data_IF_223399528629
#
_entry.id   IF_223399528629
#
_cell.length_a   1.000
_cell.length_b   1.000
_cell.length_c   1.000
_cell.angle_alpha   90.00
_cell.angle_beta   90.00
_cell.angle_gamma   90.00
#
_symmetry.space_group_name_H-M   'P 1'
#
loop_
_entity.id
_entity.type
_entity.pdbx_description
1 polymer ?
#
# COMPACT_ATOMS: atom_id res chain seq x y z
N UNK A 1 30.91 -6.26 2.05
CA UNK A 1 29.81 -6.61 2.13
C UNK A 1 28.90 -6.84 0.47
N UNK A 2 27.91 -7.84 0.58
CA UNK A 2 27.45 -8.02 -0.87
C UNK A 2 26.77 -6.55 -1.52
N UNK A 3 26.89 -7.00 -2.69
CA UNK A 3 26.16 -5.59 -3.24
C UNK A 3 24.84 -6.11 -3.35
N UNK A 4 23.96 -5.19 -3.20
CA UNK A 4 22.33 -5.40 -3.56
C UNK A 4 22.26 -4.94 -4.79
N UNK A 5 21.75 -6.27 -5.70
CA UNK A 5 21.27 -6.46 -7.00
C UNK A 5 19.91 -5.69 -7.43
N UNK A 6 19.37 -5.56 -8.27
CA UNK A 6 18.43 -5.42 -8.73
C UNK A 6 17.11 -6.23 -8.44
N UNK A 7 17.71 -7.46 -8.18
CA UNK A 7 16.90 -8.80 -8.09
C UNK A 7 16.41 -8.37 -6.50
N UNK A 8 16.91 -7.87 -5.78
CA UNK A 8 16.73 -7.56 -4.42
C UNK A 8 15.79 -6.53 -3.94
N UNK A 9 15.48 -5.79 -5.21
CA UNK A 9 14.57 -4.94 -4.99
C UNK A 9 13.10 -5.62 -4.50
N UNK A 10 12.72 -5.09 -3.17
CA UNK A 10 11.30 -5.36 -2.15
C UNK A 10 11.87 -6.14 -1.55
N UNK A 11 12.90 -7.13 -1.34
CA UNK A 11 13.48 -7.99 -0.55
C UNK A 11 14.47 -7.62 0.24
N UNK A 12 14.40 -7.79 1.60
CA UNK A 12 16.22 -7.43 2.47
C UNK A 12 16.85 -9.13 2.23
N UNK A 13 18.73 -8.81 2.23
CA UNK A 13 19.54 -9.78 2.66
C UNK A 13 19.11 -10.43 3.45
N UNK A 14 19.42 -11.50 3.89
CA UNK A 14 19.31 -12.34 5.05
C UNK A 14 17.98 -12.75 5.71
N UNK A 15 16.73 -11.92 5.34
CA UNK A 15 15.55 -12.19 5.39
C UNK A 15 14.87 -12.87 4.59
N UNK A 16 15.41 -12.62 3.28
CA UNK A 16 14.44 -12.79 2.05
C UNK A 16 12.91 -12.79 2.68
N UNK A 17 12.58 -11.44 2.76
CA UNK A 17 11.14 -11.07 3.07
C UNK A 17 10.59 -9.96 1.58
N UNK A 18 9.34 -10.13 1.39
CA UNK A 18 9.05 -9.11 0.37
C UNK A 18 8.22 -8.04 1.34
N UNK A 19 8.91 -7.23 0.94
CA UNK A 19 8.20 -5.68 1.12
C UNK A 19 7.31 -5.13 0.35
N UNK A 20 6.16 -4.76 1.65
CA UNK A 20 5.12 -3.77 1.22
C UNK A 20 5.39 -2.67 2.23
N UNK A 21 4.96 -1.76 1.59
CA UNK A 21 5.24 -0.31 1.87
C UNK A 21 3.62 0.46 2.07
N UNK A 22 3.11 0.87 3.62
CA UNK A 22 1.81 1.13 3.92
C UNK A 22 1.79 2.67 3.98
N UNK A 23 1.31 3.56 3.69
CA UNK A 23 0.93 5.11 3.36
C UNK A 23 -0.52 4.62 4.20
N UNK A 24 -0.22 5.45 5.12
CA UNK A 24 -1.71 6.20 5.93
C UNK A 24 -1.26 7.47 6.97
N UNK A 25 -2.31 8.57 6.54
CA UNK A 25 -2.37 9.93 7.72
C UNK A 25 -2.44 9.48 8.90
N UNK A 26 -2.89 8.26 8.90
CA UNK A 26 -3.32 8.18 9.98
C UNK A 26 -2.92 7.11 10.90
N UNK A 27 -1.63 7.30 11.80
CA UNK A 27 -0.51 7.08 12.66
C UNK A 27 -0.78 5.31 12.98
N UNK A 28 -2.09 5.59 13.76
CA UNK A 28 -2.13 4.63 14.47
C UNK A 28 -2.63 3.58 13.56
N UNK A 29 -3.14 3.47 12.49
CA UNK A 29 -3.65 2.66 11.42
C UNK A 29 -2.89 2.19 11.07
N UNK A 30 -1.33 3.24 10.28
CA UNK A 30 -0.10 2.57 9.97
C UNK A 30 0.58 1.70 10.51
N UNK A 31 0.61 1.91 12.39
CA UNK A 31 1.09 0.98 12.99
C UNK A 31 0.03 -0.58 13.15
N UNK A 32 -1.34 -0.38 12.97
CA UNK A 32 -1.42 -1.50 13.30
C UNK A 32 -1.89 -2.04 11.90
N UNK A 33 -1.67 -2.03 11.23
CA UNK A 33 -1.21 -2.37 9.92
C UNK A 33 -0.10 -3.11 9.62
N UNK A 34 1.24 -2.10 10.22
CA UNK A 34 2.12 -2.38 10.08
C UNK A 34 2.17 -4.73 11.18
N UNK A 35 1.79 -3.69 12.08
CA UNK A 35 1.63 -5.11 13.25
C UNK A 35 0.90 -6.51 12.23
N UNK A 36 0.21 -6.14 11.49
CA UNK A 36 -0.57 -7.71 10.95
C UNK A 36 -0.03 -8.08 9.81
N UNK A 37 1.34 -7.67 9.32
CA UNK A 37 2.31 -8.51 8.55
C UNK A 37 3.28 -8.64 8.77
N UNK A 38 3.91 -8.17 9.80
CA UNK A 38 4.64 -8.40 10.61
C UNK A 38 5.57 -9.89 10.45
N UNK A 39 5.40 -10.70 10.42
CA UNK A 39 5.91 -11.99 10.87
C UNK A 39 5.49 -12.20 9.24
N UNK A 40 4.99 -11.71 8.37
CA UNK A 40 5.39 -12.08 6.87
C UNK A 40 6.13 -11.62 5.81
N UNK A 41 5.95 -10.21 6.14
CA UNK A 41 6.45 -9.68 5.14
C UNK A 41 7.03 -7.77 5.81
N UNK A 42 8.42 -7.89 5.18
CA UNK A 42 9.03 -6.79 6.04
C UNK A 42 8.22 -5.38 5.60
N UNK A 43 7.79 -4.81 6.24
CA UNK A 43 6.72 -3.37 6.19
C UNK A 43 7.37 -2.16 6.69
N UNK A 44 7.61 -1.02 5.13
CA UNK A 44 7.71 0.52 5.60
C UNK A 44 6.51 0.85 5.65
N UNK A 45 6.40 1.85 6.28
CA UNK A 45 5.25 3.19 6.72
C UNK A 45 5.82 4.70 6.68
N UNK A 46 4.74 4.70 5.69
CA UNK A 46 5.11 6.43 5.32
C UNK A 46 3.44 6.74 5.89
N UNK A 47 3.84 8.03 6.34
CA UNK A 47 2.53 8.81 6.68
C UNK A 47 2.55 10.13 5.75
N UNK A 48 3.28 10.43 5.38
CA UNK A 48 3.37 12.04 4.98
C UNK A 48 3.35 11.79 3.39
N UNK A 49 2.21 12.45 2.73
CA UNK A 49 1.81 12.39 1.67
C UNK A 49 3.28 13.07 0.44
N UNK A 50 3.44 13.98 0.91
CA UNK A 50 4.76 14.42 0.38
C UNK A 50 5.66 13.69 0.31
N UNK A 51 6.37 12.85 1.30
CA UNK A 51 7.20 11.81 1.68
C UNK A 51 6.94 10.33 0.31
N UNK A 52 5.79 10.72 0.00
CA UNK A 52 5.69 9.08 -0.25
C UNK A 52 6.60 8.38 -1.70
N UNK A 53 6.88 9.87 -2.43
CA UNK A 53 7.38 9.22 -3.80
C UNK A 53 9.16 8.59 -3.50
N UNK A 54 9.48 9.78 -2.32
CA UNK A 54 10.69 9.34 -2.47
C UNK A 54 10.74 7.45 -1.79
N UNK A 55 10.23 7.87 -0.74
CA UNK A 55 9.91 6.21 0.21
C UNK A 55 9.62 5.06 -0.54
N UNK A 56 8.81 4.87 -1.79
CA UNK A 56 8.42 4.16 -2.87
C UNK A 56 10.11 4.14 -2.91
N UNK A 57 10.60 4.67 -3.85
CA UNK A 57 11.77 4.51 -4.69
C UNK A 57 12.90 3.95 -3.82
N UNK A 58 13.06 4.05 -2.48
CA UNK A 58 14.08 3.72 -1.47
C UNK A 58 13.58 2.80 -0.89
N UNK A 59 12.35 2.34 -1.02
CA UNK A 59 11.79 0.72 -0.18
C UNK A 59 11.64 -0.44 -1.48
N UNK A 60 11.25 0.24 -3.00
CA UNK A 60 11.52 -0.67 -3.82
C UNK A 60 10.32 -1.96 -3.41
N UNK A 61 9.03 -1.23 -2.96
CA UNK A 61 8.43 -2.47 -2.26
C UNK A 61 7.27 -3.49 -3.59
N UNK A 62 7.35 -4.44 -3.07
CA UNK A 62 6.33 -5.07 -3.67
C UNK A 62 4.72 -5.40 -3.85
N UNK A 63 4.51 -4.40 -3.12
CA UNK A 63 3.18 -4.11 -3.30
C UNK A 63 2.72 -2.95 -2.10
N UNK A 64 1.95 -1.95 -2.26
CA UNK A 64 1.41 -0.65 -1.71
C UNK A 64 0.14 -0.98 -1.35
N UNK A 65 0.09 -0.74 0.00
CA UNK A 65 -0.99 -0.28 0.78
C UNK A 65 -1.63 0.97 1.24
N UNK A 66 -2.57 1.12 0.37
CA UNK A 66 -2.49 2.90 0.71
C UNK A 66 -4.05 2.97 1.55
N UNK A 67 -3.89 4.08 2.64
CA UNK A 67 -5.18 4.19 3.32
C UNK A 67 -5.13 5.83 3.02
N UNK A 68 -6.84 6.11 2.46
CA UNK A 68 -7.11 7.25 1.54
C UNK A 68 -7.95 8.03 2.78
N UNK A 69 -7.35 9.07 2.73
CA UNK A 69 -7.62 10.17 4.03
C UNK A 69 -9.16 10.53 4.09
N UNK A 70 -10.07 10.89 4.73
CA UNK A 70 -11.54 11.07 4.51
C UNK A 70 -11.75 12.20 4.12
N UNK A 71 -11.31 13.51 3.95
CA UNK A 71 -11.53 14.90 4.06
C UNK A 71 -11.31 15.00 2.28
N UNK A 72 -12.65 15.31 1.46
CA UNK A 72 -12.70 15.98 0.12
C UNK A 72 -10.68 16.03 -0.85
N UNK A 73 -11.07 16.99 0.11
CA UNK A 73 -9.57 17.50 -0.53
C UNK A 73 -8.42 17.10 -0.19
N UNK A 74 -8.58 16.30 0.47
CA UNK A 74 -7.10 15.71 0.83
C UNK A 74 -7.34 14.12 0.09
N UNK A 75 -8.12 13.66 0.03
CA UNK A 75 -8.27 12.44 -1.20
C UNK A 75 -8.31 13.05 -2.55
N UNK A 76 -8.92 13.96 -3.06
CA UNK A 76 -8.07 14.20 -4.51
C UNK A 76 -6.80 14.95 -4.68
N UNK A 77 -5.91 15.08 -3.75
CA UNK A 77 -4.77 15.56 -3.67
C UNK A 77 -4.06 14.34 -3.93
N UNK A 78 -4.27 13.11 -2.42
CA UNK A 78 -3.37 12.02 -2.89
C UNK A 78 -3.93 11.24 -3.92
N UNK A 79 -5.13 11.22 -4.68
CA UNK A 79 -5.40 10.33 -6.00
C UNK A 79 -4.00 11.22 -7.04
N UNK A 80 -4.22 11.95 -6.85
CA UNK A 80 -3.49 12.53 -7.93
C UNK A 80 -2.17 12.37 -7.94
N UNK A 81 -1.51 12.40 -6.70
CA UNK A 81 -0.30 12.20 -6.17
C UNK A 81 -0.12 10.68 -6.75
N UNK A 82 -0.75 9.47 -6.54
CA UNK A 82 -0.79 8.17 -6.62
C UNK A 82 -0.69 8.12 -8.44
N UNK A 83 -1.67 8.78 -8.64
CA UNK A 83 -1.76 8.21 -10.52
C UNK A 83 -0.15 9.54 -11.00
N UNK A 84 -0.03 10.30 -10.86
CA UNK A 84 1.26 10.48 -10.90
C UNK A 84 2.68 9.70 -10.72
N UNK A 85 2.35 8.75 -9.97
CA UNK A 85 3.68 7.60 -9.58
C UNK A 85 3.61 6.79 -10.43
N UNK A 86 2.75 6.33 -11.57
CA UNK A 86 2.83 5.54 -12.29
C UNK A 86 3.28 4.07 -12.37
N UNK A 87 2.82 3.45 -10.87
CA UNK A 87 2.70 2.67 -10.17
C UNK A 87 3.32 0.93 -10.97
N UNK A 88 3.99 0.36 -10.88
CA UNK A 88 3.84 -1.31 -11.33
C UNK A 88 3.19 -2.14 -10.61
N UNK A 89 3.58 -1.79 -9.29
CA UNK A 89 2.97 -3.00 -8.12
C UNK A 89 1.74 -2.84 -7.88
N UNK A 90 1.32 -3.90 -7.26
CA UNK A 90 -0.44 -3.50 -7.47
C UNK A 90 -0.59 -2.70 -5.87
N UNK A 91 -1.80 -1.93 -5.73
CA UNK A 91 -2.26 -1.00 -4.74
C UNK A 91 -3.57 -1.69 -4.07
N UNK A 92 -3.22 -1.73 -2.98
CA UNK A 92 -4.60 -1.96 -2.23
C UNK A 92 -5.27 -0.52 -1.69
N UNK A 93 -6.34 -0.07 -2.24
CA UNK A 93 -6.91 0.90 -1.22
C UNK A 93 -7.50 0.89 -0.15
N UNK A 94 -7.41 2.02 1.05
CA UNK A 94 -8.46 1.75 1.91
C UNK A 94 -9.18 2.71 1.80
N UNK A 95 -10.70 2.48 2.12
CA UNK A 95 -10.87 4.49 2.01
C UNK A 95 -12.52 4.02 2.87
N UNK A 96 -13.13 4.87 2.95
CA UNK A 96 -14.62 5.46 4.13
C UNK A 96 -15.23 5.40 2.53
N UNK A 97 -16.18 4.72 3.19
CA UNK A 97 -17.81 4.62 2.03
C UNK A 97 -18.04 6.31 1.91
N UNK A 98 -18.20 6.74 0.95
CA UNK A 98 -18.66 7.69 0.53
C UNK A 98 -18.75 8.42 -0.44
N UNK A 99 -19.72 8.88 -1.17
CA UNK A 99 -19.96 9.14 -2.76
C UNK A 99 -19.02 10.32 -3.24
N UNK A 100 -18.27 10.37 -4.28
CA UNK A 100 -17.08 10.86 -4.99
C UNK A 100 -17.51 11.06 -6.16
N UNK A 101 -17.21 12.31 -6.73
CA UNK A 101 -17.59 12.45 -8.06
C UNK A 101 -17.46 11.57 -8.80
N UNK A 102 -17.58 11.17 -10.14
CA UNK A 102 -17.73 10.08 -10.75
C UNK A 102 -16.41 9.53 -11.49
N UNK A 103 -15.56 10.94 -11.71
CA UNK A 103 -14.36 11.24 -12.38
C UNK A 103 -13.21 10.75 -11.49
N UNK A 104 -14.01 11.54 -10.02
CA UNK A 104 -12.99 10.82 -9.22
C UNK A 104 -12.98 9.32 -8.89
N UNK A 105 -14.12 8.74 -9.06
CA UNK A 105 -14.20 7.12 -8.65
C UNK A 105 -13.39 6.70 -9.55
N UNK A 106 -13.36 6.75 -10.91
CA UNK A 106 -12.91 6.12 -11.95
C UNK A 106 -11.45 6.24 -11.91
N UNK A 107 -10.41 7.48 -11.82
CA UNK A 107 -9.43 7.90 -11.54
C UNK A 107 -8.75 6.92 -10.20
N UNK A 108 -9.77 6.82 -8.67
CA UNK A 108 -9.09 5.57 -8.13
C UNK A 108 -9.51 3.95 -8.65
N UNK A 109 -10.22 3.71 -8.87
CA UNK A 109 -10.33 2.45 -9.97
C UNK A 109 -8.75 2.13 -11.14
N UNK A 110 -8.72 3.12 -11.52
CA UNK A 110 -7.55 3.09 -12.78
C UNK A 110 -6.82 2.65 -11.37
N UNK A 111 -6.51 3.41 -10.39
CA UNK A 111 -5.12 2.99 -9.59
C UNK A 111 -4.99 1.76 -8.59
N UNK A 112 -6.30 1.74 -8.51
CA UNK A 112 -6.14 0.06 -7.48
C UNK A 112 -6.55 -0.91 -8.11
N UNK A 113 -5.46 -1.51 -7.36
CA UNK A 113 -5.99 -3.21 -8.09
C UNK A 113 -6.98 -3.68 -7.02
N UNK A 114 -6.78 -3.39 -6.00
CA UNK A 114 -8.29 -3.86 -5.00
C UNK A 114 -9.04 -2.75 -4.07
N UNK A 115 -10.10 -2.42 -4.27
CA UNK A 115 -10.48 -1.08 -2.69
C UNK A 115 -10.82 -1.84 -2.00
N UNK A 116 -10.93 -1.81 -0.76
CA UNK A 116 -11.38 -1.90 0.52
C UNK A 116 -12.27 -0.75 1.45
N UNK A 117 -13.29 -1.05 1.85
CA UNK A 117 -14.19 -0.01 2.51
C UNK A 117 -13.67 -0.15 3.81
N UNK A 118 -13.81 0.68 4.77
CA UNK A 118 -13.70 1.07 6.04
C UNK A 118 -15.23 0.79 7.03
N UNK A 119 -15.12 0.34 7.47
CA UNK A 119 -14.55 -0.71 8.74
C UNK A 119 -14.41 -1.95 7.81
N UNK A 120 -13.26 -2.09 8.18
CA UNK A 120 -12.66 -3.07 7.16
C UNK A 120 -12.09 -4.50 8.19
N UNK A 121 -12.23 -5.95 7.97
CA UNK A 121 -11.98 -7.29 8.72
C UNK A 121 -10.33 -7.35 8.05
N UNK A 122 -9.43 -7.79 9.17
CA UNK A 122 -8.45 -7.62 9.12
C UNK A 122 -7.85 -8.90 8.50
N UNK A 123 -8.76 -10.05 8.61
CA UNK A 123 -8.47 -10.96 7.55
C UNK A 123 -8.96 -10.88 6.13
N UNK A 124 -9.89 -9.88 6.03
CA UNK A 124 -9.96 -9.41 4.22
C UNK A 124 -8.73 -8.59 3.71
N UNK A 125 -8.14 -7.82 4.34
CA UNK A 125 -7.06 -7.24 3.80
C UNK A 125 -6.03 -7.90 3.90
N UNK A 126 -5.72 -8.59 4.66
CA UNK A 126 -4.23 -10.08 4.66
C UNK A 126 -4.86 -11.05 3.37
N UNK A 127 -5.77 -11.45 3.08
CA UNK A 127 -6.39 -12.44 1.93
C UNK A 127 -6.14 -11.33 1.18
N UNK A 128 -6.50 -10.16 0.82
CA UNK A 128 -6.37 -9.40 -0.72
C UNK A 128 -4.78 -8.93 -0.79
N UNK A 129 -3.75 -8.68 0.47
CA UNK A 129 -2.55 -8.99 -0.03
C UNK A 129 -1.95 -10.10 -0.48
N UNK A 130 -2.27 -11.09 0.03
CA UNK A 130 -1.56 -12.52 -0.09
C UNK A 130 -2.04 -12.77 -1.59
N UNK A 131 -3.29 -12.68 -2.31
CA UNK A 131 -3.90 -12.47 -2.98
C UNK A 131 -3.13 -11.88 -4.51
N UNK A 132 -2.83 -10.90 -4.08
CA UNK A 132 -2.09 -10.14 -5.23
C UNK A 132 -0.98 -10.05 -5.16
N UNK A 133 0.03 -10.57 -4.38
CA UNK A 133 1.44 -10.84 -4.21
C UNK A 133 1.45 -12.38 -4.67
N UNK A 134 0.60 -12.77 -4.99
CA UNK A 134 0.69 -14.93 -5.48
C UNK A 134 0.99 -15.47 -4.08
N UNK A 135 1.05 -14.84 -3.19
CA UNK A 135 1.48 -16.07 -2.15
C UNK A 135 0.32 -16.09 -1.35
N UNK A 136 0.45 -18.16 -1.54
CA UNK A 136 -0.41 -19.18 -1.39
C UNK A 136 -0.77 -19.50 0.36
N UNK A 137 -1.69 -19.19 0.78
CA UNK A 137 -1.88 -19.44 2.04
C UNK A 137 -1.61 -20.87 2.13
N UNK A 138 -0.80 -21.05 3.25
CA UNK A 138 -0.50 -22.70 3.50
C UNK A 138 -1.95 -22.99 4.38
N UNK A 139 -2.24 -24.46 3.87
CA UNK A 139 -3.32 -24.40 4.55
C UNK A 139 -3.30 -25.74 5.51
#
# INVERSE_FOLDING_TARGET
MAKRTAAQAGKRPGTDRTRILVFSPDVDLAKSLSLLFENQFEIVCETQLEDLKPRIRSAAPALLLVDLFSFPSDILREVNVLRALRLHVPVVLLRVYRQLSPELEETIRDIADLVLYKPFDVNVVADAVHKLLGVHQQK
#
